data_IF_732802782681
#
_entry.id   IF_732802782681
#
_cell.length_a   1.000
_cell.length_b   1.000
_cell.length_c   1.000
_cell.angle_alpha   90.00
_cell.angle_beta   90.00
_cell.angle_gamma   90.00
#
_symmetry.space_group_name_H-M   'P 1'
#
loop_
_entity.id
_entity.type
_entity.pdbx_description
1 polymer ?
#
# COMPACT_ATOMS: atom_id res chain seq x y z
N UNK A 1 -6.69 21.75 -8.29
CA UNK A 1 -5.74 21.59 -9.07
C UNK A 1 -5.56 20.47 -10.03
N UNK A 2 -4.82 20.78 -10.83
CA UNK A 2 -4.82 20.11 -12.48
C UNK A 2 -4.05 18.61 -11.55
N UNK A 3 -4.43 17.37 -12.41
CA UNK A 3 -4.35 16.25 -12.24
C UNK A 3 -2.82 15.88 -12.00
N UNK A 4 -2.23 16.41 -12.88
CA UNK A 4 -0.81 16.51 -13.17
C UNK A 4 0.31 17.25 -12.07
N UNK A 5 -0.23 18.44 -11.46
CA UNK A 5 -0.21 18.90 -10.16
C UNK A 5 -0.12 17.83 -9.03
N UNK A 6 -1.31 17.19 -9.02
CA UNK A 6 -1.72 16.07 -8.18
C UNK A 6 -0.55 14.87 -8.20
N UNK A 7 -0.26 14.53 -9.68
CA UNK A 7 0.15 13.52 -9.54
C UNK A 7 2.14 14.08 -8.84
N UNK A 8 2.37 14.89 -9.06
CA UNK A 8 3.59 15.88 -8.85
C UNK A 8 3.70 16.20 -7.35
N UNK A 9 2.50 16.36 -6.73
CA UNK A 9 2.82 16.61 -5.25
C UNK A 9 2.57 15.28 -4.51
N UNK A 10 1.90 14.42 -4.79
CA UNK A 10 2.26 12.97 -4.36
C UNK A 10 3.76 12.32 -4.12
N UNK A 11 3.53 12.09 -2.56
CA UNK A 11 5.05 11.35 -1.82
C UNK A 11 4.38 10.39 -0.85
N UNK A 12 5.61 9.71 -0.25
CA UNK A 12 5.56 8.40 0.63
C UNK A 12 5.82 9.26 1.85
N UNK A 13 4.70 9.18 2.36
CA UNK A 13 4.70 9.64 4.15
C UNK A 13 4.42 8.60 4.89
N UNK A 14 5.79 8.48 5.79
CA UNK A 14 5.86 7.33 6.39
C UNK A 14 4.98 7.62 7.88
N UNK A 15 5.18 6.12 8.26
CA UNK A 15 3.86 6.61 9.42
C UNK A 15 4.39 7.07 10.67
N UNK A 16 5.69 6.96 10.60
CA UNK A 16 6.51 8.26 11.57
C UNK A 16 6.25 9.53 11.46
N UNK A 17 5.78 10.30 10.49
CA UNK A 17 5.23 11.21 10.27
C UNK A 17 3.57 11.60 9.90
N UNK A 18 2.87 10.73 10.79
CA UNK A 18 1.47 11.10 10.72
C UNK A 18 0.95 11.43 11.86
N UNK A 19 0.25 12.39 11.65
CA UNK A 19 -0.91 12.89 13.14
C UNK A 19 -1.47 11.53 13.71
N UNK A 20 -1.96 12.07 14.74
CA UNK A 20 -3.31 10.88 15.13
C UNK A 20 -4.85 10.64 14.77
N UNK A 21 -4.68 11.76 14.58
CA UNK A 21 -5.86 11.86 13.73
C UNK A 21 -6.80 10.84 12.91
N UNK A 22 -7.72 10.18 13.45
CA UNK A 22 -8.68 9.37 13.08
C UNK A 22 -9.03 9.42 11.02
N UNK A 23 -9.34 8.32 10.38
CA UNK A 23 -9.73 8.32 9.05
C UNK A 23 -11.20 7.72 8.78
N UNK A 24 -12.05 7.79 9.03
CA UNK A 24 -13.19 7.68 8.80
C UNK A 24 -13.62 6.90 8.02
N UNK A 25 -14.72 6.03 8.55
CA UNK A 25 -15.36 4.62 7.34
C UNK A 25 -15.63 5.37 6.10
N UNK A 26 -16.49 6.48 5.67
CA UNK A 26 -16.61 7.61 4.39
C UNK A 26 -15.54 7.57 3.45
N UNK A 27 -14.47 8.19 4.07
CA UNK A 27 -13.17 8.30 3.84
C UNK A 27 -12.45 7.45 3.20
N UNK A 28 -12.51 6.44 4.35
CA UNK A 28 -12.16 4.67 3.57
C UNK A 28 -12.82 3.97 2.23
N UNK A 29 -13.89 4.23 2.22
CA UNK A 29 -14.70 3.76 1.29
C UNK A 29 -14.46 4.94 -0.15
N UNK A 30 -14.37 5.91 0.16
CA UNK A 30 -13.70 7.01 -1.29
C UNK A 30 -12.95 6.15 -1.51
N UNK A 31 -11.89 6.14 -0.96
CA UNK A 31 -9.84 5.36 -1.30
C UNK A 31 -10.62 4.14 -2.05
N UNK A 32 -11.26 3.30 -1.52
CA UNK A 32 -11.45 1.80 -1.68
C UNK A 32 -12.04 2.22 -2.95
N UNK A 33 -13.15 2.74 -3.55
CA UNK A 33 -14.00 3.27 -4.72
C UNK A 33 -12.95 3.71 -5.71
N UNK A 34 -11.89 4.83 -5.03
CA UNK A 34 -11.03 5.26 -6.54
C UNK A 34 -9.97 4.01 -7.38
N UNK A 35 -9.68 3.32 -5.97
CA UNK A 35 -8.85 2.01 -6.65
C UNK A 35 -9.88 1.17 -7.44
N UNK A 36 -11.20 0.70 -7.01
CA UNK A 36 -11.85 0.32 -7.98
C UNK A 36 -12.49 0.84 -9.64
N UNK A 37 -11.76 2.22 -9.83
CA UNK A 37 -11.72 2.31 -11.36
C UNK A 37 -10.56 2.28 -12.00
N UNK A 38 -9.63 1.38 -11.51
CA UNK A 38 -8.35 1.28 -12.31
C UNK A 38 -8.64 0.25 -13.73
N UNK A 39 -7.68 0.62 -14.69
CA UNK A 39 -7.66 -0.54 -15.82
C UNK A 39 -7.27 -1.68 -15.62
N UNK A 40 -8.18 -2.30 -16.28
CA UNK A 40 -7.98 -4.53 -16.02
C UNK A 40 -8.22 -5.15 -17.24
N UNK A 41 -7.17 -6.02 -17.70
CA UNK A 41 -7.84 -6.46 -19.10
C UNK A 41 -8.93 -7.72 -18.55
N UNK A 42 -9.47 -8.11 -19.04
CA UNK A 42 -10.71 -9.06 -19.25
C UNK A 42 -11.31 -8.83 -18.14
N UNK A 43 -11.26 -7.27 -17.52
CA UNK A 43 -12.61 -7.38 -15.99
C UNK A 43 -11.84 -8.51 -14.92
N UNK A 44 -10.77 -8.63 -14.73
CA UNK A 44 -10.81 -10.17 -14.22
C UNK A 44 -10.91 -9.00 -12.56
N UNK A 45 -10.29 -7.52 -12.27
CA UNK A 45 -10.41 -6.92 -11.03
C UNK A 45 -9.63 -7.58 -9.90
N UNK A 46 -8.55 -8.01 -10.21
CA UNK A 46 -7.80 -9.24 -9.16
C UNK A 46 -7.77 -8.09 -8.16
N UNK A 47 -7.62 -7.12 -7.33
CA UNK A 47 -7.51 -6.12 -6.21
C UNK A 47 -8.22 -7.18 -5.20
N UNK A 48 -7.96 -7.05 -3.93
CA UNK A 48 -8.20 -7.30 -2.85
C UNK A 48 -7.74 -6.29 -1.86
N UNK A 49 -8.72 -5.97 -1.07
CA UNK A 49 -8.20 -5.12 0.50
C UNK A 49 -8.56 -5.59 1.67
N UNK A 50 -7.83 -5.62 2.79
CA UNK A 50 -8.03 -6.36 4.06
C UNK A 50 -7.72 -5.05 4.86
N UNK A 51 -9.08 -4.21 5.35
CA UNK A 51 -8.57 -3.05 6.55
C UNK A 51 -8.14 -3.80 7.64
N UNK A 52 -7.27 -2.91 8.23
CA UNK A 52 -6.65 -3.02 9.61
C UNK A 52 -7.02 -1.88 10.80
N UNK A 53 -7.15 -2.18 11.60
CA UNK A 53 -7.57 -1.14 12.33
C UNK A 53 -7.47 -1.59 14.07
N UNK A 54 -7.75 -0.77 14.78
CA UNK A 54 -7.67 -1.18 16.77
C UNK A 54 -6.60 -2.00 16.71
N UNK A 55 -7.07 -2.92 17.70
CA UNK A 55 -6.42 -4.15 18.03
C UNK A 55 -5.54 -4.95 16.60
N UNK A 56 -6.21 -4.98 15.28
CA UNK A 56 -5.62 -6.12 14.92
C UNK A 56 -4.21 -5.41 14.56
N UNK A 57 -4.24 -3.97 14.78
CA UNK A 57 -2.61 -3.07 14.40
C UNK A 57 -1.42 -3.64 14.98
N UNK A 58 -1.74 -4.17 16.23
CA UNK A 58 -0.96 -4.30 17.59
C UNK A 58 -0.66 -5.18 16.86
N UNK A 59 -1.39 -6.75 16.51
CA UNK A 59 -1.10 -8.33 15.97
C UNK A 59 -0.20 -7.82 14.48
N UNK A 60 -0.70 -6.90 14.24
CA UNK A 60 0.17 -7.08 12.74
C UNK A 60 1.59 -6.41 13.25
N UNK A 61 2.03 -5.49 14.01
CA UNK A 61 3.02 -4.64 14.50
C UNK A 61 3.71 -6.45 14.97
N UNK A 62 2.88 -6.92 15.98
CA UNK A 62 3.91 -7.95 16.59
C UNK A 62 4.32 -9.56 15.43
N UNK A 63 3.37 -9.47 14.50
CA UNK A 63 3.68 -10.53 13.34
C UNK A 63 4.80 -9.87 12.31
N UNK A 64 4.80 -8.55 12.32
CA UNK A 64 6.10 -8.12 11.32
C UNK A 64 7.26 -8.32 12.03
N UNK A 65 6.99 -7.92 13.28
CA UNK A 65 8.79 -7.89 14.02
C UNK A 65 9.13 -9.48 14.37
N UNK A 66 8.29 -10.28 14.38
CA UNK A 66 8.45 -11.73 14.78
C UNK A 66 8.99 -12.35 13.14
N UNK A 67 8.55 -12.06 12.31
CA UNK A 67 8.81 -12.61 10.51
C UNK A 67 9.80 -11.84 10.85
N UNK A 68 10.33 -10.68 10.58
CA UNK A 68 11.24 -10.54 10.54
C UNK A 68 12.74 -10.81 11.46
N UNK A 69 12.75 -11.06 12.67
CA UNK A 69 13.58 -11.63 13.40
C UNK A 69 13.60 -13.32 12.60
N UNK A 70 12.72 -14.18 12.25
CA UNK A 70 13.33 -15.22 11.93
C UNK A 70 13.03 -15.25 10.39
N UNK A 71 12.94 -14.28 9.52
CA UNK A 71 13.39 -14.14 8.25
C UNK A 71 15.25 -13.20 7.84
N UNK A 72 15.40 -12.98 9.21
CA UNK A 72 16.92 -11.93 8.85
C UNK A 72 18.09 -12.58 9.41
N UNK A 73 19.33 -12.89 8.44
CA UNK A 73 20.44 -13.17 8.99
C UNK A 73 20.74 -12.13 9.33
N UNK A 74 21.07 -10.78 9.41
CA UNK A 74 21.23 -9.59 10.29
C UNK A 74 20.26 -8.58 10.88
N UNK A 75 20.36 -9.10 12.23
CA UNK A 75 19.25 -8.76 13.48
C UNK A 75 19.67 -7.39 13.59
N UNK A 76 18.33 -6.58 13.70
CA UNK A 76 18.63 -5.18 13.72
C UNK A 76 17.42 -4.79 15.03
N UNK A 77 17.70 -4.54 16.00
CA UNK A 77 16.73 -4.17 17.15
C UNK A 77 16.21 -2.76 16.52
N UNK A 78 16.45 -1.75 16.35
CA UNK A 78 15.63 -0.70 15.79
C UNK A 78 14.76 -1.09 14.39
N UNK A 79 15.51 -2.14 13.58
CA UNK A 79 14.26 -2.75 12.54
C UNK A 79 13.05 -3.07 13.14
N UNK A 80 13.50 -4.35 13.95
CA UNK A 80 12.58 -4.75 14.66
C UNK A 80 11.27 -3.95 15.79
N UNK A 81 11.96 -3.25 16.07
CA UNK A 81 11.04 -1.86 16.76
C UNK A 81 10.14 -0.96 16.00
N UNK A 82 10.93 -0.94 15.32
CA UNK A 82 10.03 0.10 14.16
C UNK A 82 9.28 -1.08 13.26
N UNK A 83 9.11 -2.07 13.13
CA UNK A 83 8.03 -3.17 12.26
C UNK A 83 6.96 -2.90 13.18
N UNK A 84 7.29 -3.25 14.48
CA UNK A 84 5.84 -3.39 15.74
C UNK A 84 5.46 -2.16 15.91
N UNK A 85 5.99 -0.72 15.50
CA UNK A 85 5.21 0.22 15.70
C UNK A 85 4.71 0.81 14.84
N UNK A 86 5.32 0.55 13.57
CA UNK A 86 4.61 1.02 12.05
C UNK A 86 2.98 1.05 12.01
N UNK A 87 2.58 -0.10 12.28
CA UNK A 87 1.00 -0.88 12.50
C UNK A 87 0.51 0.95 12.93
N UNK A 88 1.00 0.57 14.55
CA UNK A 88 -0.21 1.69 15.49
C UNK A 88 0.01 3.03 15.12
N UNK A 89 1.18 3.41 14.75
CA UNK A 89 1.13 4.95 13.84
C UNK A 89 0.43 5.90 12.93
N UNK A 90 -0.08 4.50 12.42
CA UNK A 90 -1.34 4.48 11.32
C UNK A 90 -3.27 5.01 11.44
N UNK A 91 -3.22 5.65 11.04
CA UNK A 91 -5.10 5.71 11.56
C UNK A 91 -5.56 4.51 10.88
N UNK A 92 -5.01 3.75 9.35
CA UNK A 92 -5.45 2.90 8.88
C UNK A 92 -4.33 1.80 8.19
N UNK A 93 -4.39 0.77 8.45
CA UNK A 93 -3.51 -0.10 7.57
C UNK A 93 -4.34 -0.82 6.32
N UNK A 94 -3.95 -0.69 5.20
CA UNK A 94 -4.43 -1.74 4.42
C UNK A 94 -3.77 -2.96 3.57
N UNK A 95 -4.00 -3.99 3.98
CA UNK A 95 -3.28 -4.95 3.06
C UNK A 95 -3.40 -5.23 1.47
N UNK A 96 -2.73 -5.06 0.59
CA UNK A 96 -2.77 -5.00 -1.17
C UNK A 96 -2.55 -6.55 -0.99
N UNK A 97 -4.12 -7.07 -1.70
CA UNK A 97 -3.91 -8.47 -2.00
C UNK A 97 -4.03 -8.34 -3.40
N UNK A 98 -3.54 -9.21 -4.48
CA UNK A 98 -4.28 -9.78 -5.46
C UNK A 98 -4.65 -10.99 -5.47
N UNK A 99 -5.78 -10.89 -6.24
CA UNK A 99 -6.89 -12.93 -6.92
C UNK A 99 -6.80 -13.16 -8.11
N UNK A 100 -5.76 -14.32 -8.17
CA UNK A 100 -5.51 -14.52 -9.33
C UNK A 100 -6.64 -15.22 -10.22
N UNK A 101 -7.09 -14.61 -11.02
CA UNK A 101 -7.77 -15.19 -12.16
C UNK A 101 -8.19 -16.50 -12.26
N UNK A 102 -9.16 -17.08 -12.10
CA UNK A 102 -9.53 -18.28 -11.77
C UNK A 102 -9.28 -19.63 -12.81
N UNK A 103 -9.54 -18.75 -14.02
CA UNK A 103 -9.34 -19.66 -15.08
C UNK A 103 -7.98 -19.39 -16.02
N UNK A 104 -6.88 -18.43 -15.05
CA UNK A 104 -5.52 -17.93 -15.59
C UNK A 104 -5.62 -17.15 -16.92
N UNK A 105 -6.66 -16.63 -17.49
CA UNK A 105 -7.47 -16.29 -18.56
C UNK A 105 -6.00 -15.15 -19.14
N UNK A 106 -5.18 -14.32 -18.35
CA UNK A 106 -4.10 -13.28 -18.76
C UNK A 106 -3.18 -13.91 -17.77
N UNK A 107 -1.90 -13.18 -18.54
CA UNK A 107 -0.80 -13.40 -17.69
C UNK A 107 -0.66 -12.63 -16.28
N UNK A 108 -0.18 -13.22 -15.44
CA UNK A 108 -0.22 -13.00 -14.09
C UNK A 108 0.38 -11.85 -13.08
N UNK A 109 1.28 -11.04 -14.45
CA UNK A 109 1.84 -9.63 -14.65
C UNK A 109 0.83 -8.65 -15.05
N UNK A 110 0.22 -8.80 -15.82
CA UNK A 110 -1.01 -7.73 -15.70
C UNK A 110 -2.26 -7.60 -14.65
N UNK A 111 -2.15 -8.82 -13.81
CA UNK A 111 -3.25 -8.56 -12.78
C UNK A 111 -2.45 -7.23 -11.61
N UNK A 112 -1.16 -7.88 -11.42
CA UNK A 112 -0.28 -7.34 -10.50
C UNK A 112 0.06 -5.56 -10.89
N UNK A 113 -0.02 -5.61 -12.29
CA UNK A 113 -0.19 -4.28 -12.56
C UNK A 113 -1.13 -3.49 -12.48
N UNK A 114 -2.46 -4.45 -12.99
CA UNK A 114 -3.80 -3.81 -12.67
C UNK A 114 -4.16 -3.41 -10.62
N UNK A 115 -3.51 -4.23 -10.13
CA UNK A 115 -3.82 -4.01 -8.51
C UNK A 115 -2.55 -2.70 -8.29
N UNK A 116 -1.50 -2.61 -8.74
CA UNK A 116 -0.55 -1.48 -9.44
C UNK A 116 -1.27 -0.13 -9.60
N UNK A 117 -2.12 -0.09 -10.33
CA UNK A 117 -2.90 0.96 -10.82
C UNK A 117 -3.93 1.21 -10.15
N UNK A 118 -4.71 0.56 -9.39
CA UNK A 118 -6.05 0.34 -8.23
C UNK A 118 -5.33 1.26 -7.18
N UNK A 119 -3.83 0.78 -6.93
CA UNK A 119 -3.27 1.87 -5.10
C UNK A 119 -2.60 3.10 -6.22
N UNK A 120 -2.22 2.80 -7.03
CA UNK A 120 -2.37 4.78 -7.50
C UNK A 120 -3.38 5.48 -7.84
N UNK A 121 -4.33 4.87 -8.35
CA UNK A 121 -5.89 5.56 -7.92
C UNK A 121 -6.21 6.08 -6.59
N UNK A 122 -6.13 5.14 -5.52
CA UNK A 122 -6.15 5.25 -4.15
C UNK A 122 -5.38 6.36 -3.12
N UNK A 123 -4.06 6.48 -3.93
CA UNK A 123 -2.86 7.02 -3.49
C UNK A 123 -3.17 8.20 -3.55
N UNK A 124 -3.44 8.74 -5.16
CA UNK A 124 -3.92 10.46 -5.54
C UNK A 124 -4.87 10.56 -4.97
N UNK A 125 -5.69 9.82 -4.99
CA UNK A 125 -7.07 10.38 -4.00
C UNK A 125 -6.75 10.29 -2.22
N UNK A 126 -6.03 9.90 -1.92
CA UNK A 126 -5.84 10.11 -0.59
C UNK A 126 -4.87 11.46 -0.30
N UNK A 127 -3.97 11.86 -1.57
CA UNK A 127 -3.35 12.74 -1.20
C UNK A 127 -3.68 13.82 -1.74
N UNK A 128 -4.87 14.11 -2.59
CA UNK A 128 -5.80 14.83 -2.59
C UNK A 128 -6.84 15.61 -1.31
N UNK A 129 -7.03 13.89 -0.52
CA UNK A 129 -7.57 14.41 1.06
C UNK A 129 -6.98 14.67 2.08
N UNK A 130 -5.59 15.33 1.79
CA UNK A 130 -4.96 15.03 2.56
C UNK A 130 -4.43 13.88 3.21
N UNK A 131 -4.25 12.95 3.33
CA UNK A 131 -3.94 12.08 3.61
C UNK A 131 -2.76 11.11 3.03
N UNK A 132 -1.57 11.20 3.56
CA UNK A 132 -0.51 10.39 3.82
C UNK A 132 -0.25 9.08 3.82
N UNK A 133 0.68 8.48 2.51
CA UNK A 133 0.37 7.17 1.92
C UNK A 133 1.92 6.45 2.22
N UNK A 134 1.91 5.21 2.48
CA UNK A 134 2.74 4.55 2.28
C UNK A 134 2.48 3.10 2.35
N UNK A 135 3.24 2.81 0.44
CA UNK A 135 3.33 1.69 0.80
C UNK A 135 5.09 0.73 1.15
N UNK A 136 4.51 -0.43 1.90
CA UNK A 136 5.74 -1.26 2.28
C UNK A 136 5.62 -2.54 1.76
N UNK A 137 6.52 -3.04 1.05
CA UNK A 137 6.82 -4.79 0.52
C UNK A 137 7.95 -5.24 1.13
N UNK A 138 7.61 -5.81 2.59
CA UNK A 138 8.79 -6.73 2.96
C UNK A 138 8.90 -7.75 2.99
N UNK A 139 10.35 -8.45 2.76
CA UNK A 139 11.19 -10.05 2.16
C UNK A 139 9.98 -10.93 2.44
N UNK A 140 9.69 -10.95 3.48
CA UNK A 140 8.27 -11.62 3.88
C UNK A 140 6.75 -12.03 3.78
N UNK A 141 6.52 -10.77 2.70
CA UNK A 141 4.82 -10.44 2.48
C UNK A 141 4.32 -12.03 1.94
N UNK A 142 5.12 -12.62 1.45
CA UNK A 142 4.32 -14.02 0.52
C UNK A 142 3.67 -14.67 1.94
N UNK A 143 4.25 -14.32 3.31
CA UNK A 143 3.73 -14.96 4.69
C UNK A 143 2.47 -14.41 5.25
N UNK A 144 2.03 -13.47 4.54
CA UNK A 144 0.83 -12.97 4.67
C UNK A 144 -0.15 -14.07 5.34
N UNK A 145 -0.26 -15.05 4.72
CA UNK A 145 -1.49 -15.96 4.79
C UNK A 145 -1.31 -16.50 6.28
N UNK A 146 -0.17 -16.25 6.54
CA UNK A 146 -0.20 -16.75 8.30
C UNK A 146 -0.88 -16.24 9.66
N UNK A 147 -0.87 -14.90 8.86
CA UNK A 147 -1.19 -13.41 9.40
C UNK A 147 -3.39 -13.06 9.42
N UNK A 148 -3.56 -13.40 8.09
CA UNK A 148 -4.84 -13.32 7.81
C UNK A 148 -5.19 -14.36 6.77
N UNK A 149 -6.57 -14.63 6.94
CA UNK A 149 -7.06 -16.00 5.51
C UNK A 149 -6.82 -15.66 4.42
N UNK A 150 -6.26 -15.63 3.34
CA UNK A 150 -6.13 -15.44 2.00
C UNK A 150 -7.05 -16.50 1.35
N UNK A 151 -8.04 -16.24 0.68
CA UNK A 151 -8.57 -17.01 -0.86
C UNK A 151 -7.61 -18.08 -1.53
N UNK A 152 -8.06 -19.48 -2.02
CA UNK A 152 -7.25 -19.56 -3.08
C UNK A 152 -7.11 -18.80 -4.41
N UNK A 153 -5.49 -18.86 -4.52
CA UNK A 153 -5.08 -17.98 -5.45
C UNK A 153 -5.26 -16.46 -4.97
N UNK A 154 -5.52 -16.22 -3.62
CA UNK A 154 -5.11 -14.81 -3.39
C UNK A 154 -3.48 -14.44 -2.55
N UNK A 155 -2.86 -13.72 -2.76
CA UNK A 155 -1.17 -13.49 -2.67
C UNK A 155 -1.57 -12.21 -1.78
N UNK A 156 -0.86 -12.19 -0.85
CA UNK A 156 -0.50 -10.21 -0.68
C UNK A 156 0.53 -9.48 -1.15
N UNK A 157 0.63 -8.61 -1.89
CA UNK A 157 1.77 -7.59 -2.45
C UNK A 157 2.22 -7.05 -1.70
N UNK A 158 1.67 -6.12 -0.40
CA UNK A 158 2.43 -5.08 0.20
C UNK A 158 1.37 -4.90 0.99
N UNK A 159 1.77 -3.87 1.81
CA UNK A 159 0.95 -3.32 3.27
C UNK A 159 0.96 -1.79 2.79
N UNK A 160 -0.13 -1.31 2.94
CA UNK A 160 -0.04 0.38 2.62
C UNK A 160 -0.86 1.06 3.98
N UNK A 161 0.00 2.24 4.28
CA UNK A 161 0.10 2.21 5.81
C UNK A 161 -0.79 4.07 5.61
N UNK A 162 -2.01 4.12 6.21
CA UNK A 162 -2.69 5.58 6.09
C UNK A 162 -2.37 6.00 7.45
N UNK A 163 -2.54 7.46 6.99
CA UNK A 163 -2.91 8.90 8.16
C UNK A 163 -2.29 10.08 7.72
N UNK A 164 -3.43 11.07 8.38
CA UNK A 164 -3.48 12.56 8.21
C UNK A 164 -1.71 12.84 8.44
N UNK A 165 -1.18 13.81 7.88
CA UNK A 165 -0.02 14.35 8.06
C UNK A 165 -0.16 16.02 8.37
N UNK A 166 1.04 16.77 9.03
CA UNK A 166 1.35 18.28 9.05
C UNK A 166 2.03 18.87 8.39
N UNK A 167 3.05 18.07 8.31
CA UNK A 167 4.44 18.41 7.67
C UNK A 167 4.23 18.50 6.23
N UNK A 168 4.82 19.82 5.82
CA UNK A 168 4.96 20.31 4.28
C UNK A 168 6.32 19.27 3.98
N UNK A 169 5.91 18.12 2.59
CA UNK A 169 6.65 17.22 2.00
C UNK A 169 7.70 17.86 1.27
N UNK A 170 8.92 17.45 0.99
CA UNK A 170 10.49 17.68 0.01
C UNK A 170 9.70 17.99 -1.33
N UNK A 171 10.32 18.94 -1.83
CA UNK A 171 9.77 18.73 -3.54
C UNK A 171 10.63 17.92 -3.90
N UNK A 172 10.23 16.99 -5.09
CA UNK A 172 10.99 15.57 -5.80
C UNK A 172 10.65 16.23 -7.30
N UNK A 173 11.99 16.05 -7.64
CA UNK A 173 12.97 16.27 -8.63
C UNK A 173 12.92 14.88 -9.33
N UNK A 174 12.32 14.92 -10.52
CA UNK A 174 12.45 13.49 -11.22
C UNK A 174 13.61 13.18 -12.26
N UNK A 175 14.16 12.09 -12.72
CA UNK A 175 15.14 12.42 -13.70
C UNK A 175 14.46 12.89 -15.23
N UNK A 176 15.09 13.15 -15.81
CA UNK A 176 14.36 13.49 -17.23
C UNK A 176 13.71 12.27 -18.05
N UNK A 177 12.42 12.56 -18.46
CA UNK A 177 11.71 11.55 -19.39
C UNK A 177 12.80 11.61 -20.56
N UNK A 178 12.97 12.19 -21.50
CA UNK A 178 13.89 12.10 -22.44
C UNK A 178 14.53 11.24 -22.86
N UNK A 179 15.55 10.50 -21.61
CA UNK A 179 16.43 9.61 -21.25
C UNK A 179 15.83 7.92 -21.05
N UNK A 180 14.37 8.18 -21.08
CA UNK A 180 13.41 7.02 -21.43
C UNK A 180 12.39 7.07 -22.05
N UNK A 181 12.63 7.58 -23.27
CA UNK A 181 11.72 7.95 -24.43
C UNK A 181 12.60 6.88 -25.77
N UNK A 182 12.29 6.44 -26.25
CA UNK A 182 12.90 6.23 -28.23
C UNK A 182 12.00 5.94 -29.13
N UNK A 183 11.83 7.18 -29.99
CA UNK A 183 11.19 7.25 -31.12
C UNK A 183 11.71 5.95 -32.04
N UNK A 184 11.03 5.13 -32.60
CA UNK A 184 11.04 4.19 -33.68
C UNK A 184 10.75 4.40 -34.42
#
# INVERSE_FOLDING_TARGET
MSILDLIKTRRSIFPEQFNRKEIDDETIDILLESANWAPTHKKTEPWRFKIIRGDSKVRLGEFLARKYKENTVKFSEYKFKKLLKKPMLSSVVLLICMQRDHNESIPEWEEIAAVSMAIQNLWLTATDLNIGGYWSSPSFINKMNEFTKLNSGERCLGIFYLGYYDKKTNERVPGSIKNKVSII
#
